data_IF_992359055402
#
_entry.id   IF_992359055402
#
_cell.length_a   1.000
_cell.length_b   1.000
_cell.length_c   1.000
_cell.angle_alpha   90.00
_cell.angle_beta   90.00
_cell.angle_gamma   90.00
#
_symmetry.space_group_name_H-M   'P 1'
#
loop_
_entity.id
_entity.type
_entity.pdbx_description
1 polymer ?
#
# COMPACT_ATOMS: atom_id res chain seq x y z
N UNK A 1 -17.10 -15.77 -45.84
CA UNK A 1 -17.25 -15.22 -44.62
C UNK A 1 -16.61 -14.84 -43.98
N UNK A 2 -15.44 -13.57 -44.03
CA UNK A 2 -14.55 -12.94 -43.05
C UNK A 2 -14.61 -13.11 -41.34
N UNK A 3 -14.26 -13.88 -40.94
CA UNK A 3 -14.56 -13.60 -39.40
C UNK A 3 -14.15 -12.29 -38.76
N UNK A 4 -14.51 -11.18 -39.10
CA UNK A 4 -14.41 -10.01 -38.50
C UNK A 4 -13.78 -10.25 -36.81
N UNK A 5 -12.59 -10.31 -36.88
CA UNK A 5 -11.35 -10.79 -35.73
C UNK A 5 -11.69 -9.22 -34.71
N UNK A 6 -12.69 -9.06 -33.94
CA UNK A 6 -12.95 -7.92 -32.81
C UNK A 6 -11.88 -8.19 -32.10
N UNK A 7 -11.04 -7.03 -32.31
CA UNK A 7 -9.51 -6.69 -31.05
C UNK A 7 -10.21 -5.99 -30.01
N UNK A 8 -10.68 -7.16 -28.93
CA UNK A 8 -10.70 -6.91 -27.74
C UNK A 8 -9.69 -5.39 -27.15
N UNK A 9 -10.23 -4.44 -27.21
CA UNK A 9 -9.26 -3.31 -26.51
C UNK A 9 -9.10 -4.04 -25.11
N UNK A 10 -7.87 -4.21 -24.89
CA UNK A 10 -7.16 -4.57 -23.85
C UNK A 10 -7.26 -3.25 -22.67
N UNK A 11 -8.70 -3.23 -21.93
CA UNK A 11 -8.46 -2.26 -20.77
C UNK A 11 -7.09 -2.27 -19.98
N UNK A 12 -6.41 -1.50 -20.33
CA UNK A 12 -4.94 -1.28 -19.09
C UNK A 12 -5.06 -1.07 -17.76
N UNK A 13 -4.92 -2.17 -16.77
CA UNK A 13 -5.63 -1.99 -15.78
C UNK A 13 -4.62 -0.63 -14.61
N UNK A 14 -5.44 -0.43 -14.15
CA UNK A 14 -5.09 1.14 -13.28
C UNK A 14 -4.89 0.27 -11.73
N UNK A 15 -4.02 1.23 -11.08
CA UNK A 15 -4.12 0.88 -9.40
C UNK A 15 -2.97 1.95 -8.79
N UNK A 16 -3.90 2.23 -7.66
CA UNK A 16 -3.93 3.68 -6.93
C UNK A 16 -2.88 3.23 -5.99
N UNK A 17 -1.32 3.99 -5.57
CA UNK A 17 -0.93 3.24 -4.24
C UNK A 17 -0.78 4.57 -3.52
N UNK A 18 -0.77 4.77 -1.70
CA UNK A 18 -0.64 5.70 -1.34
C UNK A 18 0.63 5.46 -0.57
N UNK A 19 1.63 6.57 -0.72
CA UNK A 19 3.20 6.62 -0.43
C UNK A 19 4.13 5.99 -0.89
N UNK A 20 3.47 5.84 -2.38
CA UNK A 20 4.37 5.64 -3.85
C UNK A 20 6.10 5.96 -4.03
N UNK A 21 6.47 6.87 -3.18
CA UNK A 21 7.79 7.83 -3.69
C UNK A 21 9.06 7.05 -3.45
N UNK A 22 8.78 6.14 -2.75
CA UNK A 22 9.74 5.34 -2.08
C UNK A 22 9.68 4.12 -1.23
N UNK A 23 10.81 3.10 -0.68
CA UNK A 23 10.36 1.69 0.33
C UNK A 23 9.55 0.69 -0.48
N UNK A 24 8.97 0.20 0.38
CA UNK A 24 7.37 -0.84 -0.21
C UNK A 24 6.99 -0.16 -0.83
N UNK A 25 6.27 0.99 -1.10
CA UNK A 25 5.56 1.91 -2.24
C UNK A 25 6.11 1.81 -3.30
N UNK A 26 6.87 2.40 -3.34
CA UNK A 26 7.68 2.36 -4.40
C UNK A 26 8.20 1.64 -5.36
N UNK A 27 8.31 0.15 -4.36
CA UNK A 27 8.52 -0.81 -5.43
C UNK A 27 6.77 -1.46 -5.81
N UNK A 28 5.98 -1.60 -4.93
CA UNK A 28 4.89 -1.66 -4.95
C UNK A 28 4.88 -1.43 -6.46
N UNK A 29 4.51 0.01 -6.73
CA UNK A 29 4.64 0.73 -7.95
C UNK A 29 5.16 0.39 -9.18
N UNK A 30 6.65 -0.03 -9.28
CA UNK A 30 7.43 -0.63 -9.64
C UNK A 30 7.25 -2.36 -10.58
N UNK A 31 6.64 -3.00 -9.19
CA UNK A 31 5.97 -4.08 -9.37
C UNK A 31 4.53 -4.21 -10.33
N UNK A 32 3.87 -3.38 -10.54
CA UNK A 32 2.53 -3.21 -11.21
C UNK A 32 3.29 -2.64 -12.67
N UNK A 33 4.11 -2.06 -12.91
CA UNK A 33 4.50 -1.50 -14.26
C UNK A 33 5.07 -2.64 -15.02
N UNK A 34 6.46 -3.76 -14.05
CA UNK A 34 6.62 -5.26 -14.29
C UNK A 34 5.44 -6.16 -15.04
N UNK A 35 3.90 -6.21 -14.42
CA UNK A 35 2.63 -6.38 -15.02
C UNK A 35 2.00 -6.11 -15.87
N UNK A 36 2.54 -4.76 -16.57
CA UNK A 36 1.86 -4.04 -17.45
C UNK A 36 0.64 -2.96 -16.78
N UNK A 37 0.64 -3.06 -15.78
CA UNK A 37 -0.22 -2.07 -15.10
C UNK A 37 -0.01 -0.33 -14.79
N UNK A 38 -0.33 0.20 -15.03
CA UNK A 38 -0.37 1.63 -14.77
C UNK A 38 -0.31 2.27 -13.52
N UNK A 39 -0.29 3.08 -13.14
CA UNK A 39 0.01 3.54 -11.61
C UNK A 39 -0.63 5.13 -11.72
N UNK A 40 -1.23 5.43 -10.34
CA UNK A 40 -1.30 7.19 -10.20
C UNK A 40 -1.21 6.39 -8.34
N UNK A 41 0.06 7.42 -8.02
CA UNK A 41 0.37 7.05 -6.84
C UNK A 41 0.57 8.50 -5.75
N UNK A 42 0.83 8.60 -4.55
CA UNK A 42 1.14 9.55 -3.74
C UNK A 42 2.21 10.04 -3.12
N UNK A 43 2.72 11.04 -3.07
CA UNK A 43 3.93 11.18 -1.92
C UNK A 43 3.47 12.48 -1.00
N UNK A 44 4.02 12.52 0.00
CA UNK A 44 3.92 13.51 0.42
C UNK A 44 4.34 15.23 0.47
N UNK A 45 6.11 15.15 0.62
CA UNK A 45 6.94 16.04 0.59
C UNK A 45 7.83 16.09 -0.96
N UNK A 46 8.18 15.28 -0.84
CA UNK A 46 9.72 14.85 -1.84
C UNK A 46 9.13 14.87 -3.08
N UNK A 47 8.99 15.96 -4.09
CA UNK A 47 8.48 15.96 -5.54
C UNK A 47 9.55 15.07 -5.82
N UNK A 48 11.12 15.34 -5.71
CA UNK A 48 11.79 14.90 -7.07
C UNK A 48 11.98 12.97 -6.54
N UNK A 49 11.76 12.48 -5.55
CA UNK A 49 11.85 11.11 -5.34
C UNK A 49 10.39 10.57 -5.93
N UNK A 50 9.49 11.48 -5.98
CA UNK A 50 8.32 10.59 -6.76
C UNK A 50 8.54 10.79 -8.32
N UNK A 51 9.08 11.96 -8.94
CA UNK A 51 9.46 11.99 -10.24
C UNK A 51 10.18 10.83 -10.57
N UNK A 52 11.52 10.66 -10.27
CA UNK A 52 12.17 9.13 -10.35
C UNK A 52 11.45 8.43 -10.55
N UNK A 53 9.79 7.35 -9.28
CA UNK A 53 9.55 6.51 -9.93
C UNK A 53 8.54 6.91 -11.13
N UNK A 54 8.15 7.94 -11.73
CA UNK A 54 7.26 8.24 -12.61
C UNK A 54 8.57 7.87 -13.78
N UNK A 55 9.81 8.11 -13.84
CA UNK A 55 10.49 8.09 -15.00
C UNK A 55 10.95 6.37 -15.27
N UNK A 56 11.24 6.22 -13.98
CA UNK A 56 11.09 4.59 -13.90
C UNK A 56 9.92 3.83 -14.71
N UNK A 57 9.17 4.35 -14.31
CA UNK A 57 8.09 3.28 -15.19
C UNK A 57 7.69 3.79 -16.26
N UNK A 58 8.16 4.85 -16.47
CA UNK A 58 7.54 5.48 -18.04
C UNK A 58 8.85 4.47 -18.69
N UNK A 59 10.05 4.42 -18.75
CA UNK A 59 10.66 3.84 -18.72
C UNK A 59 10.63 2.09 -19.35
N UNK A 60 9.78 1.60 -18.50
CA UNK A 60 9.34 0.12 -19.11
C UNK A 60 7.93 0.04 -19.46
N UNK A 61 7.65 1.16 -20.43
CA UNK A 61 6.52 1.21 -21.47
C UNK A 61 4.77 1.62 -20.87
N UNK A 62 5.01 1.77 -19.35
CA UNK A 62 3.97 2.23 -18.85
C UNK A 62 3.91 3.82 -18.32
N UNK A 63 2.40 4.03 -17.99
CA UNK A 63 1.88 5.43 -17.46
C UNK A 63 2.14 5.64 -15.81
N UNK A 64 2.88 6.45 -15.24
CA UNK A 64 2.46 6.75 -14.00
C UNK A 64 2.24 8.24 -13.74
N UNK A 65 1.51 8.29 -12.22
CA UNK A 65 1.17 10.14 -12.30
C UNK A 65 1.33 10.05 -10.82
N UNK A 66 2.11 11.01 -10.24
CA UNK A 66 2.58 11.19 -8.85
C UNK A 66 1.59 12.21 -8.57
N UNK A 67 0.61 12.53 -7.63
CA UNK A 67 -0.26 13.04 -6.89
C UNK A 67 0.30 13.44 -5.02
N UNK A 68 0.10 14.55 -5.17
CA UNK A 68 0.76 15.10 -3.65
C UNK A 68 -0.87 14.64 -2.89
N UNK A 69 -0.34 14.16 -1.62
CA UNK A 69 -1.15 13.95 -0.55
C UNK A 69 -0.88 13.66 0.85
N UNK A 70 -1.44 14.52 2.04
CA UNK A 70 -1.07 13.80 3.13
C UNK A 70 -2.04 13.10 3.66
N UNK A 71 -1.66 12.35 3.96
CA UNK A 71 -3.30 10.85 4.37
C UNK A 71 -3.57 11.06 5.56
N UNK A 72 -3.16 12.34 6.92
CA UNK A 72 -3.47 12.30 7.62
C UNK A 72 -4.15 13.41 7.69
N UNK A 73 -4.36 14.25 6.29
CA UNK A 73 -5.45 15.68 6.63
C UNK A 73 -6.46 15.02 5.43
N UNK A 74 -7.95 15.00 6.25
CA UNK A 74 -9.13 14.76 5.43
C UNK A 74 -9.50 15.43 5.03
N UNK A 75 -9.22 16.75 4.79
CA UNK A 75 -9.71 17.80 4.45
C UNK A 75 -9.27 18.03 2.86
N UNK A 76 -8.01 17.89 2.98
CA UNK A 76 -7.75 17.40 1.29
C UNK A 76 -8.18 16.22 0.17
N UNK A 77 -9.16 15.48 0.99
CA UNK A 77 -9.21 14.17 0.10
C UNK A 77 -9.78 14.64 -1.22
N UNK A 78 -10.85 15.29 -1.09
CA UNK A 78 -11.99 15.37 -2.04
C UNK A 78 -11.42 16.37 -3.34
N UNK A 79 -10.16 17.06 -3.32
CA UNK A 79 -9.44 17.92 -3.94
C UNK A 79 -8.45 16.43 -4.90
N UNK A 80 -8.01 16.12 -3.94
CA UNK A 80 -7.17 14.45 -4.49
C UNK A 80 -8.37 13.81 -5.14
N UNK A 81 -9.05 13.23 -5.16
CA UNK A 81 -10.58 12.33 -5.37
C UNK A 81 -10.76 13.32 -6.88
N UNK A 82 -10.09 14.60 -7.09
CA UNK A 82 -10.61 15.40 -8.54
C UNK A 82 -9.09 15.29 -9.41
N UNK A 83 -8.18 15.16 -8.39
CA UNK A 83 -6.64 14.84 -8.75
C UNK A 83 -6.43 13.60 -9.83
N UNK A 84 -7.35 12.51 -8.99
CA UNK A 84 -7.26 10.82 -9.17
C UNK A 84 -7.86 10.97 -10.69
N UNK A 85 -9.02 11.43 -11.03
CA UNK A 85 -10.52 11.56 -12.32
C UNK A 85 -9.57 12.63 -13.00
N UNK A 86 -8.82 13.19 -12.85
CA UNK A 86 -7.91 14.20 -14.11
C UNK A 86 -6.92 13.05 -14.58
N UNK A 87 -6.21 12.31 -13.79
CA UNK A 87 -5.17 11.16 -13.98
C UNK A 87 -5.68 10.10 -14.81
N UNK A 88 -6.70 9.51 -14.41
CA UNK A 88 -7.49 8.76 -14.88
C UNK A 88 -7.69 9.30 -16.30
N UNK A 89 -8.64 9.90 -16.39
CA UNK A 89 -9.08 10.62 -18.35
C UNK A 89 -7.18 10.71 -18.89
N UNK A 90 -6.24 11.31 -18.42
CA UNK A 90 -5.02 11.33 -18.94
C UNK A 90 -4.60 9.93 -19.40
N UNK A 91 -4.96 8.89 -18.62
CA UNK A 91 -4.47 7.13 -18.85
C UNK A 91 -6.04 7.09 -19.79
N UNK A 92 -7.03 7.49 -20.02
CA UNK A 92 -8.27 6.96 -21.22
C UNK A 92 -9.16 5.79 -20.06
N UNK A 93 -9.57 6.34 -18.61
CA UNK A 93 -9.93 6.05 -18.12
C UNK A 93 -10.71 6.26 -17.30
N UNK A 94 -11.95 5.55 -17.10
CA UNK A 94 -12.94 5.60 -16.42
C UNK A 94 -12.92 5.82 -14.56
N UNK A 95 -11.96 4.99 -14.25
CA UNK A 95 -11.88 3.71 -13.29
C UNK A 95 -10.94 3.35 -13.07
N UNK A 96 -10.32 2.64 -11.72
CA UNK A 96 -9.42 1.78 -11.52
C UNK A 96 -9.41 0.85 -10.79
N UNK A 97 -8.59 -0.34 -10.52
CA UNK A 97 -8.50 -1.63 -10.58
C UNK A 97 -7.95 -2.21 -9.33
N UNK A 98 -7.20 -1.27 -8.84
CA UNK A 98 -6.76 -1.58 -7.37
C UNK A 98 -6.40 -0.55 -6.85
N UNK A 99 -6.15 -0.83 -5.34
CA UNK A 99 -6.34 0.27 -4.37
C UNK A 99 -4.93 -0.15 -2.91
N UNK A 100 -3.86 0.29 -3.20
CA UNK A 100 -3.03 0.36 -2.42
C UNK A 100 -3.09 1.15 -1.04
N UNK A 101 -3.52 0.99 0.43
CA UNK A 101 -2.97 1.86 1.39
C UNK A 101 -2.03 1.27 2.25
N UNK A 102 -0.54 2.12 1.16
CA UNK A 102 0.75 1.75 1.93
C UNK A 102 1.09 2.47 2.90
N UNK A 103 0.41 4.31 2.38
CA UNK A 103 1.39 5.66 3.64
C UNK A 103 1.04 5.63 5.03
N UNK A 104 2.13 5.72 5.61
CA UNK A 104 2.46 5.70 6.62
C UNK A 104 3.90 6.23 7.68
N UNK A 105 3.19 6.39 8.68
CA UNK A 105 4.73 6.91 9.45
C UNK A 105 5.35 5.55 10.43
N UNK A 106 6.69 5.70 10.95
CA UNK A 106 7.07 4.82 12.46
C UNK A 106 6.67 5.59 13.76
N UNK A 107 6.13 4.88 14.80
CA UNK A 107 6.41 5.18 15.97
C UNK A 107 6.62 4.74 17.05
N UNK A 108 7.34 4.83 17.60
CA UNK A 108 8.18 4.37 19.00
C UNK A 108 8.13 5.07 20.16
N UNK A 109 7.67 4.75 21.25
CA UNK A 109 7.32 5.38 22.37
C UNK A 109 6.65 4.57 23.65
N UNK A 110 7.56 4.58 24.45
CA UNK A 110 6.90 3.60 25.84
C UNK A 110 5.40 4.14 26.17
N UNK A 111 4.67 3.16 26.26
CA UNK A 111 2.88 3.20 26.92
C UNK A 111 2.40 4.74 27.75
N UNK A 112 3.74 4.27 28.70
CA UNK A 112 3.41 5.33 30.01
C UNK A 112 3.73 7.00 29.49
N UNK A 113 4.48 6.86 28.44
CA UNK A 113 5.14 8.64 28.07
C UNK A 113 4.49 8.74 26.43
N UNK A 114 3.67 7.75 25.87
CA UNK A 114 2.12 8.31 24.74
C UNK A 114 1.53 9.12 24.86
N UNK A 115 1.64 10.71 24.44
CA UNK A 115 0.32 11.60 24.46
C UNK A 115 -0.54 11.22 23.84
N UNK A 116 -1.24 11.93 23.96
CA UNK A 116 -2.99 12.42 23.60
C UNK A 116 -2.50 12.91 21.62
N UNK A 117 -1.64 13.71 21.33
CA UNK A 117 -1.22 14.18 19.94
C UNK A 117 -0.39 13.02 19.58
N UNK A 118 0.37 12.05 20.17
CA UNK A 118 1.19 11.06 19.48
C UNK A 118 0.35 10.22 18.86
N UNK A 119 -0.85 9.65 19.84
CA UNK A 119 -2.21 9.01 19.47
C UNK A 119 -2.97 9.42 18.10
N UNK A 120 -2.79 10.56 18.19
CA UNK A 120 -3.84 11.02 17.22
C UNK A 120 -3.39 11.14 16.28
N UNK A 121 -1.79 11.24 15.72
CA UNK A 121 -1.59 11.58 14.83
C UNK A 121 -1.44 9.93 13.83
N UNK A 122 -0.73 8.82 15.00
CA UNK A 122 -0.88 7.33 13.84
C UNK A 122 -2.13 6.91 14.01
N UNK A 123 -3.44 7.42 14.55
CA UNK A 123 -4.74 7.24 14.33
C UNK A 123 -4.96 7.73 12.82
N UNK A 124 -5.07 9.59 12.68
CA UNK A 124 -5.08 9.95 11.81
C UNK A 124 -4.68 9.28 10.28
N UNK A 125 -3.43 9.07 10.29
CA UNK A 125 -3.23 8.26 9.20
C UNK A 125 -2.63 6.87 8.73
N UNK A 126 -2.93 6.06 9.88
CA UNK A 126 -3.00 4.63 9.64
C UNK A 126 -4.64 4.43 9.50
N UNK A 127 -5.03 4.48 10.67
CA UNK A 127 -6.46 4.39 10.59
C UNK A 127 -7.85 4.92 9.93
N UNK A 128 -7.96 6.36 10.16
CA UNK A 128 -8.81 7.52 9.76
C UNK A 128 -8.42 7.92 7.91
N UNK A 129 -7.23 8.03 7.74
CA UNK A 129 -6.96 8.07 6.43
C UNK A 129 -7.17 7.37 5.72
N UNK A 130 -6.71 5.85 6.03
CA UNK A 130 -7.19 4.75 5.20
C UNK A 130 -8.91 4.51 5.12
N UNK A 131 -9.71 4.57 5.95
CA UNK A 131 -10.83 4.67 5.93
C UNK A 131 -11.56 5.94 5.50
N UNK A 132 -11.37 6.90 5.14
CA UNK A 132 -12.02 7.81 4.75
C UNK A 132 -11.68 7.95 3.11
N UNK A 133 -10.47 7.73 2.71
CA UNK A 133 -9.54 7.92 1.48
C UNK A 133 -10.25 6.23 0.56
N UNK A 134 -10.32 5.09 1.17
CA UNK A 134 -11.10 4.24 0.54
C UNK A 134 -12.24 4.34 0.04
N UNK A 135 -13.32 4.85 1.06
CA UNK A 135 -14.58 5.55 1.09
C UNK A 135 -14.91 6.66 -0.09
N UNK A 136 -13.96 7.51 -0.02
CA UNK A 136 -14.34 8.04 -1.47
C UNK A 136 -13.13 8.17 -2.86
N UNK A 137 -12.74 7.00 -2.10
CA UNK A 137 -11.85 6.55 -3.82
C UNK A 137 -13.21 5.39 -4.23
N UNK A 138 -13.64 4.55 -3.54
CA UNK A 138 -14.48 3.95 -3.78
C UNK A 138 -15.65 4.11 -5.31
N UNK A 139 -15.98 4.96 -5.37
CA UNK A 139 -17.34 4.78 -6.48
C UNK A 139 -16.15 5.49 -8.15
N UNK A 140 -14.50 5.59 -7.46
CA UNK A 140 -13.84 5.35 -8.94
C UNK A 140 -13.40 3.77 -8.95
N UNK A 141 -13.59 2.89 -8.44
CA UNK A 141 -13.24 1.45 -8.58
C UNK A 141 -14.05 1.19 -9.22
N UNK A 142 -13.21 -0.09 -10.23
CA UNK A 142 -14.38 -1.27 -11.23
C UNK A 142 -14.66 -2.25 -10.25
N UNK A 143 -16.03 -2.83 -10.37
CA UNK A 143 -16.16 -4.19 -9.82
C UNK A 143 -14.98 -5.22 -10.47
N UNK A 144 -15.07 -6.15 -9.54
CA UNK A 144 -13.99 -7.04 -9.69
C UNK A 144 -12.45 -6.57 -9.38
N UNK A 145 -12.61 -5.49 -8.89
CA UNK A 145 -11.41 -4.42 -8.07
C UNK A 145 -10.28 -5.20 -6.88
N UNK A 146 -9.41 -4.63 -6.23
CA UNK A 146 -8.29 -4.94 -5.30
C UNK A 146 -8.32 -3.85 -4.13
N UNK A 147 -8.48 -4.24 -3.26
CA UNK A 147 -7.89 -3.48 -1.96
C UNK A 147 -6.65 -4.28 -1.17
N UNK A 148 -5.84 -3.59 -1.08
CA UNK A 148 -4.93 -4.62 -0.22
C UNK A 148 -4.09 -3.11 1.09
N UNK A 149 -4.30 -3.17 2.34
CA UNK A 149 -3.81 -2.95 3.36
C UNK A 149 -2.84 -3.00 3.47
N UNK A 150 -1.68 -2.15 3.77
CA UNK A 150 -0.44 -2.35 4.67
C UNK A 150 -0.59 -2.34 5.81
N UNK A 151 -0.87 -3.41 7.10
CA UNK A 151 -0.08 -3.64 8.10
C UNK A 151 1.22 -3.84 8.65
N UNK A 152 1.67 -4.76 9.84
CA UNK A 152 2.36 -5.03 10.07
C UNK A 152 2.80 -6.28 11.00
N UNK A 153 3.64 -6.59 11.13
CA UNK A 153 4.10 -7.93 11.99
C UNK A 153 3.75 -7.79 13.08
N UNK A 154 3.77 -6.38 13.68
CA UNK A 154 3.33 -5.83 14.86
C UNK A 154 2.39 -6.57 15.99
N UNK A 155 1.02 -6.22 14.53
CA UNK A 155 -0.01 -7.16 15.26
C UNK A 155 -0.14 -8.58 15.84
N UNK A 156 0.91 -9.51 15.81
CA UNK A 156 1.48 -11.00 16.07
C UNK A 156 2.41 -10.98 16.79
N UNK A 157 3.45 -9.84 17.02
CA UNK A 157 4.52 -10.14 17.63
C UNK A 157 4.17 -8.54 18.75
N UNK A 158 4.88 -8.66 19.66
CA UNK A 158 4.96 -7.35 20.87
C UNK A 158 6.04 -7.40 20.99
N UNK A 159 5.93 -6.05 21.04
CA UNK A 159 7.30 -5.50 21.04
C UNK A 159 7.36 -3.87 22.34
N UNK A 160 8.03 -3.77 23.28
CA UNK A 160 7.98 -2.55 23.80
C UNK A 160 7.67 -1.37 23.15
N UNK A 161 7.47 0.00 22.93
CA UNK A 161 7.54 1.26 22.52
C UNK A 161 6.23 1.32 21.63
N UNK A 162 5.62 -0.05 21.05
CA UNK A 162 4.80 -0.60 19.85
C UNK A 162 3.36 0.12 19.59
N UNK A 163 2.53 -0.04 21.09
CA UNK A 163 1.59 -0.41 21.41
C UNK A 163 0.84 0.75 20.72
N UNK A 164 0.85 1.88 20.26
CA UNK A 164 -0.34 2.80 19.57
C UNK A 164 -0.32 2.61 17.98
N UNK A 165 1.59 1.86 17.59
CA UNK A 165 1.52 1.80 15.89
C UNK A 165 0.31 0.71 15.65
N UNK A 166 1.13 -0.82 16.52
CA UNK A 166 0.20 -1.65 16.22
C UNK A 166 -1.11 -1.95 16.35
N UNK A 167 -2.24 -0.98 17.26
CA UNK A 167 -3.19 -0.56 17.72
C UNK A 167 -3.83 -0.58 16.30
N UNK A 168 -3.47 0.86 15.62
CA UNK A 168 -3.84 1.25 14.90
C UNK A 168 -3.46 0.22 13.41
N UNK A 169 -2.53 -0.18 13.28
CA UNK A 169 -2.48 -1.94 12.38
C UNK A 169 -3.51 -2.82 12.61
N UNK A 170 -3.48 -3.06 14.05
CA UNK A 170 -4.93 -4.07 13.92
C UNK A 170 -6.40 -3.53 13.65
N UNK A 171 -6.54 -2.39 13.71
CA UNK A 171 -7.87 -1.66 13.32
C UNK A 171 -8.07 -1.90 12.22
N UNK A 172 -7.22 -1.52 10.93
CA UNK A 172 -6.99 -1.58 9.74
C UNK A 172 -7.17 -3.28 9.17
N UNK A 173 -7.07 -4.05 10.28
CA UNK A 173 -6.77 -5.49 9.95
C UNK A 173 -8.03 -6.28 9.93
N UNK A 174 -9.05 -5.68 11.23
CA UNK A 174 -10.25 -5.43 11.80
C UNK A 174 -11.32 -4.85 9.81
N UNK A 175 -10.57 -3.87 9.40
CA UNK A 175 -11.84 -2.96 8.97
C UNK A 175 -11.20 -3.55 7.15
N UNK A 176 -10.61 -4.45 7.02
CA UNK A 176 -10.16 -5.04 5.84
C UNK A 176 -11.18 -6.34 6.15
N UNK A 177 -11.30 -6.76 6.78
CA UNK A 177 -12.12 -8.04 7.03
C UNK A 177 -14.18 -7.11 6.87
N UNK A 178 -14.13 -6.54 7.62
CA UNK A 178 -15.72 -5.66 7.44
C UNK A 178 -15.71 -5.02 5.46
N UNK A 179 -14.58 -4.04 4.89
CA UNK A 179 -14.88 -4.15 4.05
C UNK A 179 -14.83 -5.52 3.46
N UNK A 180 -14.35 -6.66 2.86
CA UNK A 180 -14.41 -7.43 2.13
C UNK A 180 -15.58 -8.17 2.34
N UNK A 181 -16.00 -8.36 3.28
CA UNK A 181 -18.02 -8.50 3.39
C UNK A 181 -18.98 -7.82 2.74
N UNK A 182 -18.71 -6.27 2.95
CA UNK A 182 -19.25 -5.20 2.30
C UNK A 182 -19.10 -5.15 1.42
N UNK A 183 -17.94 -4.97 0.58
CA UNK A 183 -17.80 -4.83 -1.27
C UNK A 183 -17.70 -6.16 -1.95
N UNK A 184 -18.21 -7.35 -1.38
CA UNK A 184 -18.30 -8.45 -1.93
C UNK A 184 -19.27 -8.58 -2.79
N UNK A 185 -20.73 -7.99 -3.01
CA UNK A 185 -21.78 -7.84 -4.09
C UNK A 185 -21.28 -7.17 -5.68
N UNK A 186 -19.85 -6.10 -5.46
CA UNK A 186 -19.31 -5.57 -6.15
C UNK A 186 -18.17 -6.65 -6.74
N UNK A 187 -17.77 -7.87 -6.15
CA UNK A 187 -16.20 -8.65 -6.15
C UNK A 187 -15.32 -7.81 -5.73
N UNK A 188 -14.75 -7.17 -5.43
CA UNK A 188 -13.71 -6.45 -4.71
C UNK A 188 -13.07 -7.25 -3.86
N UNK A 189 -11.89 -7.41 -3.80
CA UNK A 189 -11.27 -8.38 -2.85
C UNK A 189 -10.97 -7.91 -2.08
N UNK A 190 -10.22 -7.38 -0.68
CA UNK A 190 -9.78 -6.63 -0.32
C UNK A 190 -8.91 -7.63 1.25
N UNK A 191 -7.47 -7.45 1.21
CA UNK A 191 -6.76 -8.15 2.09
C UNK A 191 -5.97 -7.33 2.54
N UNK A 192 -5.04 -7.88 3.97
CA UNK A 192 -3.80 -7.57 4.25
C UNK A 192 -2.86 -7.60 4.18
N UNK A 193 -1.51 -6.88 3.90
CA UNK A 193 -0.46 -7.74 3.94
C UNK A 193 0.41 -7.19 5.52
N UNK A 194 1.30 -8.00 5.83
CA UNK A 194 1.46 -7.66 7.04
C UNK A 194 3.06 -7.73 6.97
N UNK A 195 4.05 -6.84 6.44
CA UNK A 195 5.01 -7.21 6.33
C UNK A 195 5.84 -6.85 7.68
N UNK A 196 7.49 -7.81 7.88
CA UNK A 196 8.51 -7.74 8.84
C UNK A 196 9.43 -6.13 8.53
N UNK A 197 10.07 -6.13 9.39
CA UNK A 197 11.04 -5.22 9.57
C UNK A 197 11.57 -5.17 7.91
N UNK A 198 11.70 -4.38 7.13
CA UNK A 198 11.97 -4.40 5.88
C UNK A 198 13.09 -3.29 6.09
N UNK A 199 14.26 -3.42 5.04
CA UNK A 199 15.44 -2.35 5.03
C UNK A 199 14.88 -0.89 3.85
N UNK A 200 14.44 0.37 4.71
CA UNK A 200 13.72 1.07 3.88
C UNK A 200 14.19 2.28 4.74
N UNK A 201 13.31 3.34 4.39
CA UNK A 201 13.93 4.68 4.96
C UNK A 201 12.72 4.67 6.22
N UNK A 202 11.35 3.44 6.46
CA UNK A 202 11.09 4.01 7.58
C UNK A 202 11.83 3.77 8.88
N UNK A 203 11.36 4.12 9.87
CA UNK A 203 11.75 4.46 11.37
C UNK A 203 13.57 5.13 11.09
N UNK A 204 13.36 5.91 9.96
CA UNK A 204 14.72 6.62 9.92
C UNK A 204 15.91 5.57 9.58
N UNK A 205 15.04 4.78 8.64
CA UNK A 205 16.12 3.74 8.09
C UNK A 205 16.88 2.81 8.52
N UNK A 206 16.27 2.65 10.09
CA UNK A 206 17.19 1.83 11.62
C UNK A 206 17.42 0.31 10.94
N UNK A 207 16.68 -0.17 10.18
CA UNK A 207 17.34 -1.74 9.90
C UNK A 207 17.98 -1.65 8.45
N UNK A 208 18.38 -0.21 7.69
CA UNK A 208 18.87 -0.59 6.58
C UNK A 208 20.29 -0.34 7.08
N UNK A 209 20.06 1.10 7.73
CA UNK A 209 21.45 2.02 8.09
C UNK A 209 22.08 1.42 9.45
N UNK A 210 21.58 0.47 10.56
CA UNK A 210 22.23 0.59 11.46
C UNK A 210 22.36 -1.04 11.52
N UNK A 211 23.96 -1.86 11.38
CA UNK A 211 24.41 -3.11 11.19
C UNK A 211 23.72 -3.52 12.30
N UNK A 212 23.79 -3.36 13.86
CA UNK A 212 23.26 -3.78 14.61
C UNK A 212 21.88 -4.41 14.83
N UNK A 213 20.93 -3.35 14.31
CA UNK A 213 19.41 -3.90 14.01
C UNK A 213 19.35 -4.97 13.09
N UNK A 214 19.88 -4.21 12.06
CA UNK A 214 19.84 -5.44 10.83
C UNK A 214 20.35 -6.75 11.41
N UNK A 215 21.34 -7.07 12.18
CA UNK A 215 21.38 -8.64 12.68
C UNK A 215 21.07 -8.98 13.66
N UNK A 216 20.35 -8.23 14.73
CA UNK A 216 19.54 -8.58 15.47
C UNK A 216 17.75 -9.19 14.31
N UNK A 217 17.36 -8.13 13.83
CA UNK A 217 16.62 -8.59 12.86
C UNK A 217 16.74 -9.81 11.90
N UNK A 218 17.73 -10.27 11.40
CA UNK A 218 18.07 -11.14 11.24
C UNK A 218 17.99 -12.49 11.67
N UNK A 219 18.75 -12.58 13.05
CA UNK A 219 18.30 -13.29 13.99
C UNK A 219 17.02 -14.08 14.64
N UNK A 220 16.16 -13.30 14.57
CA UNK A 220 15.21 -13.56 14.35
C UNK A 220 14.16 -13.67 13.46
N UNK A 221 14.51 -13.84 12.47
CA UNK A 221 14.04 -13.80 10.99
C UNK A 221 14.78 -15.41 10.61
N UNK A 222 13.48 -16.39 10.14
CA UNK A 222 14.06 -17.92 9.79
C UNK A 222 14.74 -17.78 8.68
N UNK A 223 14.44 -16.84 7.60
CA UNK A 223 15.56 -16.70 6.57
C UNK A 223 16.47 -16.03 6.58
N UNK A 224 16.82 -15.87 7.64
CA UNK A 224 18.20 -15.00 7.95
C UNK A 224 18.62 -13.60 7.06
N UNK A 225 17.43 -12.98 7.44
CA UNK A 225 17.65 -11.96 6.97
C UNK A 225 16.98 -10.99 7.46
N UNK A 226 17.24 -9.59 7.26
CA UNK A 226 16.41 -8.34 6.97
C UNK A 226 15.44 -8.54 5.59
N UNK A 227 13.74 -7.83 5.62
CA UNK A 227 13.55 -7.93 4.17
C UNK A 227 13.84 -7.29 3.07
N UNK A 228 13.60 -6.90 2.53
CA UNK A 228 14.24 -5.75 1.08
C UNK A 228 12.69 -5.43 0.71
N UNK A 229 12.22 -3.98 0.33
CA UNK A 229 11.03 -3.97 -0.56
C UNK A 229 10.80 -4.91 -2.00
N UNK A 230 11.32 -5.65 -2.39
CA UNK A 230 11.37 -6.20 -3.43
C UNK A 230 10.63 -8.09 -2.75
N UNK A 231 10.88 -8.12 -1.58
CA UNK A 231 9.90 -9.06 -1.14
C UNK A 231 8.66 -8.61 -0.69
N UNK A 232 8.45 -7.51 -0.46
CA UNK A 232 6.88 -7.19 -0.45
C UNK A 232 5.91 -6.46 -1.68
N UNK A 233 6.63 -5.65 -2.56
CA UNK A 233 6.35 -5.03 -3.66
C UNK A 233 5.25 -6.34 -4.49
N UNK A 234 6.58 -7.29 -4.89
CA UNK A 234 5.68 -8.33 -5.72
C UNK A 234 4.62 -9.00 -5.62
N UNK A 235 4.43 -9.44 -3.97
CA UNK A 235 3.19 -9.89 -3.05
C UNK A 235 2.31 -9.04 -3.53
N UNK A 236 2.45 -7.76 -2.95
CA UNK A 236 1.32 -6.73 -3.21
C UNK A 236 0.48 -7.03 -4.60
N UNK A 237 1.46 -7.06 -5.78
CA UNK A 237 0.84 -6.58 -6.79
C UNK A 237 0.56 -8.27 -7.49
N UNK A 238 0.66 -8.99 -7.26
CA UNK A 238 0.59 -10.34 -7.37
C UNK A 238 -0.95 -10.69 -6.61
N UNK A 239 -1.10 -10.42 -5.17
CA UNK A 239 -2.91 -9.91 -4.98
C UNK A 239 -3.31 -8.88 -5.64
N UNK A 240 -3.49 -7.97 -5.90
CA UNK A 240 -4.18 -7.31 -6.94
C UNK A 240 -3.77 -8.04 -8.59
N UNK A 241 -3.63 -9.29 -8.97
CA UNK A 241 -3.96 -9.88 -10.00
C UNK A 241 -5.14 -10.15 -10.15
N UNK A 242 -5.64 -10.93 -11.31
CA UNK A 242 -6.69 -12.22 -11.72
C UNK A 242 -6.55 -13.31 -11.00
N UNK A 243 -5.26 -13.71 -10.84
CA UNK A 243 -4.69 -15.38 -10.36
C UNK A 243 -5.34 -15.39 -8.94
N UNK A 244 -4.95 -14.15 -8.37
CA UNK A 244 -5.63 -14.15 -6.80
C UNK A 244 -6.55 -13.57 -6.65
N UNK A 245 -8.03 -13.40 -7.25
CA UNK A 245 -9.32 -13.48 -7.25
C UNK A 245 -9.90 -13.92 -6.29
N UNK A 246 -9.40 -14.67 -5.58
CA UNK A 246 -9.87 -15.98 -4.52
C UNK A 246 -9.59 -15.51 -3.12
N UNK A 247 -8.53 -14.88 -3.11
CA UNK A 247 -8.04 -14.52 -2.02
C UNK A 247 -9.13 -13.24 -1.36
N UNK A 248 -9.64 -12.72 -0.41
CA UNK A 248 -10.41 -12.21 0.47
C UNK A 248 -10.39 -12.33 1.65
N UNK A 249 -10.63 -11.29 2.46
CA UNK A 249 -10.57 -11.05 4.07
C UNK A 249 -9.21 -11.56 4.61
N UNK A 250 -7.97 -11.75 3.93
CA UNK A 250 -6.70 -12.50 4.44
C UNK A 250 -5.62 -11.69 5.07
N UNK A 251 -5.00 -11.63 6.58
CA UNK A 251 -4.24 -11.32 6.53
C UNK A 251 -2.98 -11.77 6.20
N UNK A 252 -2.00 -11.65 5.17
CA UNK A 252 -1.07 -12.52 4.41
C UNK A 252 0.11 -11.77 5.64
N UNK A 253 1.10 -12.52 6.13
CA UNK A 253 2.05 -12.09 6.59
C UNK A 253 3.58 -11.95 5.85
N UNK A 254 4.02 -10.95 5.32
CA UNK A 254 5.73 -11.51 4.61
C UNK A 254 6.46 -10.67 5.17
N UNK A 255 7.07 -11.72 6.54
CA UNK A 255 8.17 -11.02 7.19
C UNK A 255 9.57 -12.06 7.18
N UNK A 256 9.43 -13.39 6.23
CA UNK A 256 10.55 -14.10 5.91
C UNK A 256 10.92 -15.01 7.36
N UNK A 257 9.15 -15.48 7.73
CA UNK A 257 8.96 -16.11 9.00
C UNK A 257 9.74 -15.51 10.58
N UNK A 258 9.68 -14.13 10.52
CA UNK A 258 10.38 -13.63 11.94
C UNK A 258 8.84 -14.36 13.05
N UNK A 259 10.23 -14.34 13.86
CA UNK A 259 9.45 -14.58 15.76
C UNK A 259 8.63 -15.92 15.34
N UNK A 260 8.52 -16.51 14.74
CA UNK A 260 7.84 -18.32 14.40
C UNK A 260 8.11 -19.42 15.63
#
# INVERSE_FOLDING_TARGET
MPTENTAIATTTSIAIVTGGSRGIGRNTVLSFARRGIDSIFTYRSNRAEADKVVAAVNAMGRKARALQLDTGDIGSFDAFVQGVRRALDEFGAARFDALVNNAGVSMHKAFADTTEEDLDNVYRIHFKGVFFLTQKLLPLMNDGGRIVNISTGLTRMTFPETSAYASMKGAVEVLTRCLAKELGARRIAVNTVAPGPIATDFSGGMVRDKPEVNRRVADMTALGRAGEPDDVGPLIAALCSEEHRWVNAQRIEASGGMAI
#
